data_IF_826405256821
#
_entry.id   IF_826405256821
#
_cell.length_a   1.000
_cell.length_b   1.000
_cell.length_c   1.000
_cell.angle_alpha   90.00
_cell.angle_beta   90.00
_cell.angle_gamma   90.00
#
_symmetry.space_group_name_H-M   'P 1'
#
loop_
_entity.id
_entity.type
_entity.pdbx_description
1 polymer ?
#
# COMPACT_ATOMS: atom_id res chain seq x y z
N UNK A 1 49.11 -2.03 17.32
CA UNK A 1 47.65 -0.70 17.89
C UNK A 1 47.42 -0.44 16.51
N UNK A 2 46.09 -0.40 16.36
CA UNK A 2 44.92 -0.08 16.49
C UNK A 2 44.52 0.76 15.23
N UNK A 3 43.44 1.54 14.53
CA UNK A 3 42.15 0.31 14.64
C UNK A 3 41.46 0.35 13.34
N UNK A 4 40.81 -0.91 13.51
CA UNK A 4 40.14 -0.66 11.89
C UNK A 4 39.02 0.15 11.60
N UNK A 5 39.00 1.36 10.65
CA UNK A 5 37.29 1.98 10.96
C UNK A 5 36.46 1.25 10.87
N UNK A 6 35.43 1.46 11.70
CA UNK A 6 34.28 0.77 11.62
C UNK A 6 33.54 1.07 10.27
N UNK A 7 33.31 -0.39 9.93
CA UNK A 7 32.36 -0.71 8.63
C UNK A 7 31.09 0.03 8.96
N UNK A 8 31.02 1.14 8.00
CA UNK A 8 29.61 1.58 7.88
C UNK A 8 28.83 0.61 7.28
N UNK A 9 28.13 0.04 8.73
CA UNK A 9 26.91 -1.05 7.99
C UNK A 9 26.16 0.02 7.49
N UNK A 10 26.32 0.32 5.95
CA UNK A 10 25.20 0.53 5.20
C UNK A 10 24.24 -0.06 4.84
N UNK A 11 23.33 -0.05 5.99
CA UNK A 11 21.99 -0.40 5.97
C UNK A 11 21.48 -0.15 5.64
N UNK A 12 21.30 -0.41 4.22
CA UNK A 12 20.15 0.16 2.82
C UNK A 12 19.31 0.00 3.37
N UNK A 13 18.32 0.71 3.88
CA UNK A 13 16.90 1.14 4.00
C UNK A 13 16.89 0.57 2.15
N UNK A 14 16.54 -0.69 1.83
CA UNK A 14 15.75 -1.07 0.57
C UNK A 14 14.45 -0.32 0.63
N UNK A 15 14.56 0.93 -0.53
CA UNK A 15 13.49 1.28 -1.01
C UNK A 15 12.52 0.56 -0.82
N UNK A 16 11.27 0.98 -0.40
CA UNK A 16 9.78 0.35 -0.70
C UNK A 16 9.27 -0.37 -2.23
N UNK A 17 9.74 -1.74 -2.37
CA UNK A 17 9.52 -1.88 -3.35
C UNK A 17 8.09 -3.13 -3.88
N UNK A 18 7.88 -2.78 -4.60
CA UNK A 18 6.12 -3.40 -5.05
C UNK A 18 6.83 -4.77 -5.68
N UNK A 19 5.99 -5.88 -5.00
CA UNK A 19 6.42 -7.07 -5.47
C UNK A 19 5.55 -7.77 -6.87
N UNK A 20 4.95 -7.04 -7.64
CA UNK A 20 4.24 -6.65 -8.69
C UNK A 20 5.11 -6.21 -9.76
N UNK A 21 5.83 -5.13 -9.64
CA UNK A 21 6.56 -3.95 -10.76
C UNK A 21 7.51 -3.80 -10.62
N UNK A 22 8.72 -4.76 -9.30
CA UNK A 22 9.73 -4.60 -8.98
C UNK A 22 10.97 -4.44 -9.99
N UNK A 23 10.73 -5.51 -10.64
CA UNK A 23 11.34 -5.48 -12.43
C UNK A 23 11.11 -4.74 -13.23
N UNK A 24 10.44 -3.76 -12.98
CA UNK A 24 10.29 -2.84 -14.10
C UNK A 24 10.38 -1.40 -14.11
N UNK A 25 10.63 -1.34 -12.89
CA UNK A 25 10.97 -0.43 -12.41
C UNK A 25 12.02 0.63 -12.48
N UNK A 26 12.19 1.84 -13.63
CA UNK A 26 13.25 2.91 -13.82
C UNK A 26 13.64 3.37 -12.44
N UNK A 27 14.57 4.04 -11.83
CA UNK A 27 15.24 4.40 -10.99
C UNK A 27 14.62 5.14 -10.33
N UNK A 28 13.46 6.16 -11.71
CA UNK A 28 13.09 7.42 -10.81
C UNK A 28 11.59 7.18 -10.66
N UNK A 29 11.07 5.97 -10.94
CA UNK A 29 9.87 5.38 -10.52
C UNK A 29 10.00 4.64 -8.81
N UNK A 30 11.10 4.41 -8.88
CA UNK A 30 11.63 3.58 -7.58
C UNK A 30 11.68 5.02 -6.59
N UNK A 31 12.34 5.93 -7.04
CA UNK A 31 12.11 6.64 -5.77
C UNK A 31 11.25 7.60 -5.54
N UNK A 32 10.42 7.95 -6.68
CA UNK A 32 9.40 8.76 -6.90
C UNK A 32 8.21 7.64 -5.41
N UNK A 33 8.12 6.18 -5.18
CA UNK A 33 7.26 5.13 -5.26
C UNK A 33 7.80 5.45 -3.63
N UNK A 34 9.42 5.61 -3.27
CA UNK A 34 9.69 5.70 -2.09
C UNK A 34 9.36 7.16 -1.42
N UNK A 35 9.22 7.91 -1.70
CA UNK A 35 9.42 9.65 -1.61
C UNK A 35 7.49 9.23 -1.26
N UNK A 36 6.63 8.61 -1.71
CA UNK A 36 5.20 8.46 -1.36
C UNK A 36 4.96 7.46 -0.58
N UNK A 37 6.24 6.45 -0.08
CA UNK A 37 5.77 5.44 1.06
C UNK A 37 5.66 6.07 2.47
N UNK A 38 4.90 5.79 3.01
CA UNK A 38 4.58 6.18 4.75
C UNK A 38 5.62 5.37 5.44
N UNK A 39 6.80 5.94 5.92
CA UNK A 39 7.27 5.13 6.51
C UNK A 39 7.54 5.04 8.04
N UNK A 40 7.23 3.29 8.63
CA UNK A 40 6.73 2.95 9.88
C UNK A 40 5.39 2.47 9.95
N UNK A 41 5.38 1.60 10.74
CA UNK A 41 4.11 0.60 10.61
C UNK A 41 2.72 1.43 11.28
N UNK A 42 2.75 2.48 11.54
CA UNK A 42 1.51 3.54 12.22
C UNK A 42 1.62 4.71 11.07
N UNK A 43 2.53 5.00 10.70
CA UNK A 43 2.06 5.98 9.39
C UNK A 43 1.53 5.12 8.46
N UNK A 44 1.94 3.72 7.86
CA UNK A 44 1.23 3.00 6.99
C UNK A 44 -0.14 2.71 7.28
N UNK A 45 -0.43 2.45 8.90
CA UNK A 45 -1.67 1.98 9.53
C UNK A 45 -2.78 3.58 9.12
N UNK A 46 -1.84 4.46 9.17
CA UNK A 46 -2.81 5.93 9.08
C UNK A 46 -3.19 5.91 7.78
N UNK A 47 -2.40 6.07 7.11
CA UNK A 47 -2.75 6.34 5.05
C UNK A 47 -3.00 5.29 4.75
N UNK A 48 -3.60 3.74 4.89
CA UNK A 48 -4.47 3.53 5.07
C UNK A 48 -6.34 3.38 5.54
N UNK A 49 -5.97 4.00 6.72
CA UNK A 49 -7.40 4.79 7.49
C UNK A 49 -7.79 5.84 6.12
N UNK A 50 -6.59 6.86 6.21
CA UNK A 50 -6.99 7.55 5.19
C UNK A 50 -7.68 7.64 3.81
N UNK A 51 -7.04 6.63 3.36
CA UNK A 51 -7.43 5.65 1.59
C UNK A 51 -8.43 5.57 1.35
N UNK A 52 -8.97 4.51 2.74
CA UNK A 52 -10.79 4.23 3.14
C UNK A 52 -10.87 5.15 3.94
N UNK A 53 -11.14 6.16 3.80
CA UNK A 53 -12.08 7.15 4.50
C UNK A 53 -12.47 7.06 5.53
N UNK A 54 -11.22 6.43 6.69
CA UNK A 54 -11.34 6.23 8.15
C UNK A 54 -12.25 4.61 8.19
N UNK A 55 -12.35 3.54 7.28
CA UNK A 55 -13.28 2.88 7.61
C UNK A 55 -12.04 1.72 8.15
N UNK A 56 -12.15 1.51 9.50
CA UNK A 56 -11.05 0.69 10.26
C UNK A 56 -11.39 -0.76 10.02
N UNK A 57 -13.04 -0.56 9.71
CA UNK A 57 -13.28 -2.74 9.43
C UNK A 57 -12.87 -2.79 7.82
N UNK A 58 -12.75 -2.29 7.07
CA UNK A 58 -12.41 -2.55 5.39
C UNK A 58 -10.49 -2.23 5.65
N UNK A 59 -10.00 -1.98 6.07
CA UNK A 59 -8.91 -1.89 6.73
C UNK A 59 -8.78 -3.03 7.52
N UNK A 60 -9.24 -3.36 8.14
CA UNK A 60 -9.07 -4.71 8.71
C UNK A 60 -9.10 -5.82 8.33
N UNK A 61 -10.42 -5.83 7.71
CA UNK A 61 -10.60 -6.78 6.64
C UNK A 61 -9.38 -7.00 5.86
N UNK A 62 -9.08 -6.13 4.90
CA UNK A 62 -7.82 -6.18 4.01
C UNK A 62 -6.34 -6.67 4.62
N UNK A 63 -5.95 -6.49 5.87
CA UNK A 63 -4.76 -6.80 6.28
C UNK A 63 -5.15 -7.97 7.68
N UNK A 64 -6.46 -8.85 7.28
CA UNK A 64 -6.58 -9.77 7.55
C UNK A 64 -6.21 -9.96 9.46
N UNK A 65 -6.87 -8.90 9.74
CA UNK A 65 -6.57 -8.32 11.60
C UNK A 65 -7.88 -7.80 11.97
N UNK A 66 -7.94 -8.09 13.22
CA UNK A 66 -9.14 -7.16 13.88
C UNK A 66 -9.02 -5.47 13.89
N UNK A 67 -10.36 -4.73 14.39
CA UNK A 67 -10.82 -3.47 13.75
C UNK A 67 -9.98 -2.88 14.96
N UNK A 68 -9.84 -3.23 16.22
CA UNK A 68 -8.90 -3.13 17.57
C UNK A 68 -7.53 -3.01 17.25
N UNK A 69 -7.00 -3.89 16.47
CA UNK A 69 -5.47 -4.03 15.99
C UNK A 69 -5.55 -2.61 15.23
N UNK A 70 -6.39 -2.50 14.24
CA UNK A 70 -6.06 -1.26 13.74
C UNK A 70 -5.87 0.07 14.32
N UNK A 71 -6.72 0.37 15.78
CA UNK A 71 -6.85 1.26 15.83
C UNK A 71 -5.55 1.76 17.25
N UNK A 72 -5.61 0.50 17.55
CA UNK A 72 -4.32 0.21 18.16
C UNK A 72 -2.71 1.00 17.87
N UNK A 73 -2.01 0.31 16.86
CA UNK A 73 -1.60 0.78 16.01
C UNK A 73 -1.55 2.39 15.18
N UNK A 74 -2.74 2.82 15.42
CA UNK A 74 -2.81 4.04 14.57
C UNK A 74 -2.65 4.90 16.23
N UNK A 75 -2.92 4.95 17.01
CA UNK A 75 -2.69 5.45 18.64
C UNK A 75 -1.40 5.12 18.84
N UNK A 76 -0.02 4.33 18.33
CA UNK A 76 1.00 4.24 18.79
C UNK A 76 1.48 3.88 19.56
N UNK A 77 0.40 2.22 19.82
CA UNK A 77 0.69 1.02 20.33
C UNK A 77 2.42 0.66 20.48
N UNK A 78 2.56 0.24 21.53
CA UNK A 78 4.06 0.17 22.28
C UNK A 78 4.61 -0.93 21.11
N UNK A 79 3.58 -1.77 21.21
CA UNK A 79 4.24 -3.27 20.53
C UNK A 79 4.49 -2.88 19.07
N UNK A 80 5.50 -3.64 18.56
CA UNK A 80 5.22 -3.61 16.61
C UNK A 80 4.56 -4.58 16.00
N UNK A 81 3.62 -4.44 15.54
CA UNK A 81 2.65 -5.45 14.90
C UNK A 81 3.44 -6.33 13.92
N UNK A 82 3.15 -8.10 14.28
CA UNK A 82 3.77 -9.33 13.83
C UNK A 82 4.22 -9.15 12.43
N UNK A 83 5.17 -10.21 12.19
CA UNK A 83 5.06 -10.20 10.82
C UNK A 83 4.68 -10.58 9.50
N UNK A 84 3.52 -10.98 9.43
CA UNK A 84 2.81 -11.36 8.75
C UNK A 84 1.76 -10.05 8.20
N UNK A 85 1.23 -9.31 9.91
CA UNK A 85 0.60 -8.01 9.49
C UNK A 85 1.95 -7.34 8.88
N UNK A 86 3.04 -6.88 9.17
CA UNK A 86 4.03 -5.88 8.62
C UNK A 86 3.98 -6.23 7.10
N UNK A 87 4.51 -7.38 6.64
CA UNK A 87 4.03 -7.56 5.07
C UNK A 87 2.81 -7.05 4.49
N UNK A 88 2.12 -7.48 5.02
CA UNK A 88 0.16 -7.37 4.39
C UNK A 88 0.07 -5.82 4.41
N UNK A 89 0.53 -4.92 5.41
CA UNK A 89 0.44 -3.51 5.38
C UNK A 89 1.28 -3.12 4.62
N UNK A 90 2.86 -3.49 4.32
CA UNK A 90 3.46 -3.03 3.29
C UNK A 90 2.93 -3.48 2.05
N UNK A 91 2.07 -4.50 1.66
CA UNK A 91 1.71 -4.91 0.67
C UNK A 91 1.01 -3.51 -0.44
N UNK A 92 -0.31 -3.52 1.13
CA UNK A 92 -1.48 -2.91 0.64
C UNK A 92 -1.12 -1.21 0.44
N UNK A 93 -0.18 -0.98 1.17
CA UNK A 93 0.35 0.78 1.11
C UNK A 93 1.23 0.75 -0.30
N UNK A 94 2.10 -0.34 -0.70
CA UNK A 94 2.88 -0.34 -1.93
C UNK A 94 1.36 -0.36 -2.99
N UNK A 95 0.52 -1.12 -3.11
CA UNK A 95 -0.54 -1.10 -3.84
C UNK A 95 -1.19 0.22 -4.69
N UNK A 96 -1.15 0.91 -3.21
CA UNK A 96 -1.64 1.88 -3.52
C UNK A 96 -0.58 3.74 -3.85
N UNK A 97 0.68 3.26 -3.99
CA UNK A 97 1.32 4.22 -3.99
C UNK A 97 2.47 3.89 -4.94
N UNK A 98 2.33 2.69 -5.58
CA UNK A 98 3.12 2.33 -6.66
C UNK A 98 2.52 3.42 -8.06
N UNK A 99 3.11 3.66 -8.48
CA UNK A 99 2.74 4.55 -9.73
C UNK A 99 2.33 3.75 -10.86
N UNK A 100 2.83 2.44 -10.98
CA UNK A 100 1.94 1.70 -12.10
C UNK A 100 0.98 0.72 -11.75
N UNK A 101 0.86 0.43 -10.74
CA UNK A 101 -0.41 -0.28 -9.65
C UNK A 101 -1.59 0.81 -9.35
N UNK A 102 -1.38 2.01 -9.56
CA UNK A 102 -2.58 2.96 -9.86
C UNK A 102 -2.84 3.33 -11.16
N UNK A 103 -1.75 3.12 -11.95
CA UNK A 103 -2.52 3.38 -13.82
C UNK A 103 -3.16 1.84 -14.41
N UNK A 104 -2.91 0.66 -13.44
CA UNK A 104 -3.31 -0.35 -13.66
C UNK A 104 -4.82 -0.49 -13.21
N UNK A 105 -4.59 0.55 -11.50
CA UNK A 105 -6.09 0.55 -11.39
C UNK A 105 -6.91 0.84 -12.13
N UNK A 106 -6.68 2.36 -12.66
CA UNK A 106 -7.14 3.45 -13.50
C UNK A 106 -8.02 3.00 -15.03
N UNK A 107 -6.64 1.67 -15.77
CA UNK A 107 -7.27 0.93 -16.38
C UNK A 107 -8.57 0.32 -16.10
N UNK A 108 -8.52 -0.90 -15.27
CA UNK A 108 -9.46 -1.71 -15.08
C UNK A 108 -10.74 -0.71 -14.40
N UNK A 109 -10.77 0.22 -13.63
CA UNK A 109 -11.79 0.78 -13.60
C UNK A 109 -12.77 1.72 -14.72
N UNK A 110 -11.89 1.93 -15.88
CA UNK A 110 -12.93 2.50 -16.85
C UNK A 110 -12.90 1.29 -17.62
N UNK A 111 -12.38 0.53 -17.84
CA UNK A 111 -13.25 -0.89 -18.51
C UNK A 111 -14.58 -1.28 -17.48
N UNK A 112 -14.65 -1.39 -16.28
CA UNK A 112 -15.42 -1.73 -15.27
C UNK A 112 -16.70 -0.50 -16.03
N UNK A 113 -16.36 0.69 -15.86
CA UNK A 113 -17.33 1.38 -16.20
C UNK A 113 -18.07 1.33 -17.66
N UNK A 114 -16.98 0.95 -18.38
CA UNK A 114 -17.31 0.57 -19.85
C UNK A 114 -18.37 -0.69 -19.70
N UNK A 115 -18.27 -1.59 -18.83
CA UNK A 115 -19.31 -2.70 -18.78
C UNK A 115 -20.56 -2.53 -18.59
N UNK A 116 -20.78 -1.55 -17.47
CA UNK A 116 -21.45 -0.85 -16.42
C UNK A 116 -22.08 -0.12 -17.43
N UNK A 117 -22.23 0.42 -18.22
CA UNK A 117 -22.91 1.70 -19.14
C UNK A 117 -23.59 0.88 -20.10
N UNK A 118 -22.80 -0.51 -20.69
CA UNK A 118 -23.37 -1.50 -21.47
C UNK A 118 -23.99 -1.97 -21.25
N UNK A 119 -24.15 -2.50 -19.94
CA UNK A 119 -25.28 -3.19 -19.22
C UNK A 119 -26.86 -2.00 -18.66
N UNK A 120 -26.33 -1.61 -18.45
CA UNK A 120 -27.27 0.05 -18.12
C UNK A 120 -28.63 0.02 -19.62
N UNK A 121 -27.50 0.25 -20.49
CA UNK A 121 -27.86 0.60 -22.09
C UNK A 121 -28.99 -0.67 -22.43
N UNK A 122 -28.85 -1.99 -22.14
CA UNK A 122 -29.17 -3.10 -22.37
C UNK A 122 -30.75 -3.11 -21.58
N UNK A 123 -31.04 -2.32 -20.22
CA UNK A 123 -32.06 -3.05 -19.53
C UNK A 123 -32.82 -1.66 -19.65
N UNK A 124 -32.86 -0.92 -20.73
CA UNK A 124 -33.73 0.32 -20.87
C UNK A 124 -34.60 -0.87 -21.82
N UNK A 125 -36.19 -0.45 -21.56
CA UNK A 125 -37.58 -1.24 -21.72
C UNK A 125 -37.33 -0.89 -23.17
N UNK A 126 -37.68 -1.78 -23.90
CA UNK A 126 -38.14 -0.77 -25.40
C UNK A 126 -39.82 -0.73 -25.08
N UNK A 127 -39.92 0.36 -25.41
CA UNK A 127 -41.45 0.50 -25.75
C UNK A 127 -42.39 0.49 -27.00
#
# INVERSE_FOLDING_TARGET
MNISAPGIARNSRKAPRCERHDAFFHPEEQAESAARFPAGHQAQMAFLLAAYAGNASVVAALLGTRTRTVHRHCRGWPLPPGPRLRRALRRRVLDLVCPRCLSDRAVEEARQARRDARRAARRIPRE
#
